data_IF_690619903912
#
_entry.id   IF_690619903912
#
_cell.length_a   1.000
_cell.length_b   1.000
_cell.length_c   1.000
_cell.angle_alpha   90.00
_cell.angle_beta   90.00
_cell.angle_gamma   90.00
#
_symmetry.space_group_name_H-M   'P 1'
#
loop_
_entity.id
_entity.type
_entity.pdbx_description
1 polymer ?
#
# COMPACT_ATOMS: atom_id res chain seq x y z
N UNK A 1 -15.51 19.75 -26.07
CA UNK A 1 -16.31 18.02 -25.02
C UNK A 1 -14.95 17.22 -24.35
N UNK A 2 -14.85 18.02 -23.40
CA UNK A 2 -14.07 16.92 -22.07
C UNK A 2 -14.16 17.52 -20.71
N UNK A 3 -15.68 17.73 -20.35
CA UNK A 3 -16.06 17.73 -18.50
C UNK A 3 -16.61 16.63 -18.67
N UNK A 4 -16.73 15.09 -18.59
CA UNK A 4 -17.64 14.35 -18.67
C UNK A 4 -17.00 13.37 -17.46
N UNK A 5 -15.51 13.06 -18.07
CA UNK A 5 -14.61 12.28 -17.01
C UNK A 5 -14.33 12.66 -15.66
N UNK A 6 -14.19 13.49 -15.42
CA UNK A 6 -13.85 14.06 -14.12
C UNK A 6 -14.48 14.04 -12.95
N UNK A 7 -16.63 14.38 -13.11
CA UNK A 7 -17.26 14.04 -12.09
C UNK A 7 -17.81 12.40 -11.94
N UNK A 8 -17.08 11.54 -13.00
CA UNK A 8 -17.66 9.96 -12.84
C UNK A 8 -16.34 9.58 -12.00
N UNK A 9 -15.27 10.39 -11.94
CA UNK A 9 -14.06 10.21 -11.14
C UNK A 9 -14.11 10.34 -9.55
N UNK A 10 -14.69 11.92 -9.56
CA UNK A 10 -15.03 12.52 -8.51
C UNK A 10 -16.11 11.54 -7.36
N UNK A 11 -17.23 11.08 -8.02
CA UNK A 11 -18.03 10.57 -7.45
C UNK A 11 -17.61 8.53 -7.13
N UNK A 12 -17.08 8.48 -7.37
CA UNK A 12 -15.91 7.29 -7.20
C UNK A 12 -15.48 7.28 -6.15
N UNK A 13 -14.89 8.52 -6.18
CA UNK A 13 -13.52 8.19 -5.01
C UNK A 13 -14.73 8.81 -3.58
N UNK A 14 -15.89 9.55 -3.66
CA UNK A 14 -16.82 9.85 -2.57
C UNK A 14 -17.52 8.94 -2.38
N UNK A 15 -17.89 7.80 -3.20
CA UNK A 15 -18.59 6.48 -2.94
C UNK A 15 -17.07 5.52 -1.85
N UNK A 16 -16.25 5.77 -2.30
CA UNK A 16 -15.24 4.65 -1.29
C UNK A 16 -14.86 5.53 -0.38
N UNK A 17 -14.71 6.67 -0.27
CA UNK A 17 -14.70 7.45 1.07
C UNK A 17 -15.86 6.76 2.17
N UNK A 18 -17.45 7.38 1.28
CA UNK A 18 -18.16 7.05 1.79
C UNK A 18 -18.37 5.29 2.35
N UNK A 19 -18.10 4.43 1.99
CA UNK A 19 -17.64 3.14 2.16
C UNK A 19 -16.82 2.75 3.50
N UNK A 20 -15.62 3.14 3.52
CA UNK A 20 -14.83 3.55 4.55
C UNK A 20 -15.46 3.58 5.54
N UNK A 21 -16.05 5.16 5.67
CA UNK A 21 -17.01 5.61 6.62
C UNK A 21 -18.11 4.53 7.41
N UNK A 22 -18.78 4.14 6.70
CA UNK A 22 -19.97 3.25 6.82
C UNK A 22 -19.46 1.64 7.52
N UNK A 23 -18.22 1.85 7.31
CA UNK A 23 -17.74 0.18 7.59
C UNK A 23 -17.44 0.34 9.19
N UNK A 24 -17.90 1.25 10.02
CA UNK A 24 -17.51 1.75 11.75
C UNK A 24 -16.78 0.95 12.28
N UNK A 25 -15.46 1.09 12.33
CA UNK A 25 -14.02 1.10 13.59
C UNK A 25 -13.58 -0.48 12.79
N UNK A 26 -12.59 -0.28 12.04
CA UNK A 26 -11.54 -1.03 12.49
C UNK A 26 -10.04 -0.65 12.78
N UNK A 27 -9.93 -0.41 14.53
CA UNK A 27 -9.18 -0.14 14.99
C UNK A 27 -8.16 0.88 14.14
N UNK A 28 -7.62 2.35 14.55
CA UNK A 28 -6.74 2.91 13.92
C UNK A 28 -5.51 2.70 14.39
N UNK A 29 -5.24 2.14 12.87
CA UNK A 29 -3.59 2.00 13.24
C UNK A 29 -2.64 3.09 13.80
N UNK A 30 -2.17 2.82 15.07
CA UNK A 30 -1.24 3.75 15.39
C UNK A 30 -0.88 5.32 14.22
N UNK A 31 -0.79 6.36 14.65
CA UNK A 31 -0.40 7.13 13.52
C UNK A 31 1.17 6.98 13.49
N UNK A 32 1.38 6.51 12.27
CA UNK A 32 2.97 6.37 11.80
C UNK A 32 3.40 7.60 11.51
N UNK A 33 4.12 8.58 12.26
CA UNK A 33 3.97 10.09 11.61
C UNK A 33 4.76 9.89 10.35
N UNK A 34 4.11 10.32 9.62
CA UNK A 34 3.98 10.82 8.23
C UNK A 34 5.28 11.90 8.13
N UNK A 35 6.65 11.39 8.15
CA UNK A 35 7.40 12.21 7.67
C UNK A 35 7.71 13.02 6.72
N UNK A 36 7.57 13.89 6.48
CA UNK A 36 7.63 14.55 5.26
C UNK A 36 9.24 13.72 4.50
N UNK A 37 8.49 12.97 3.54
CA UNK A 37 9.56 12.51 2.47
C UNK A 37 10.26 13.07 1.42
N UNK A 38 11.20 13.85 1.42
CA UNK A 38 11.84 14.51 0.63
C UNK A 38 11.56 13.75 -0.77
N UNK A 39 11.47 14.45 -1.98
CA UNK A 39 11.20 13.52 -3.14
C UNK A 39 12.62 13.30 -3.52
N UNK A 40 13.62 12.56 -2.99
CA UNK A 40 14.45 11.87 -3.39
C UNK A 40 13.85 10.83 -5.03
N UNK A 41 15.12 11.29 -5.72
CA UNK A 41 14.92 10.17 -6.95
C UNK A 41 15.19 9.04 -6.67
N UNK A 42 13.61 8.45 -7.15
CA UNK A 42 13.67 6.76 -6.47
C UNK A 42 14.16 5.92 -7.22
N UNK A 43 15.22 5.33 -6.54
CA UNK A 43 16.10 4.34 -7.19
C UNK A 43 15.76 3.17 -7.92
N UNK A 44 14.85 3.13 -7.88
CA UNK A 44 13.32 2.10 -8.49
C UNK A 44 12.45 3.07 -9.45
N UNK A 45 12.07 2.84 -10.08
CA UNK A 45 10.57 2.96 -10.90
C UNK A 45 9.64 2.60 -10.15
N UNK A 46 8.37 3.32 -10.09
CA UNK A 46 7.53 2.46 -9.08
C UNK A 46 6.71 1.48 -10.04
N UNK A 47 6.89 0.83 -10.59
CA UNK A 47 6.64 -0.38 -11.53
C UNK A 47 7.45 -1.18 -11.05
N UNK A 48 8.78 -1.17 -11.19
CA UNK A 48 9.65 -2.35 -10.61
C UNK A 48 9.54 -2.92 -8.94
N UNK A 49 9.29 -1.72 -8.75
CA UNK A 49 9.76 -2.14 -6.92
C UNK A 49 7.81 -3.02 -7.17
N UNK A 50 7.06 -2.40 -7.69
CA UNK A 50 5.44 -3.40 -7.18
C UNK A 50 5.69 -4.77 -8.16
N UNK A 51 6.06 -4.58 -9.55
CA UNK A 51 5.73 -5.99 -10.51
C UNK A 51 7.40 -6.75 -10.15
N UNK A 52 8.20 -6.60 -9.28
CA UNK A 52 9.18 -7.61 -9.00
C UNK A 52 9.96 -7.69 -7.77
N UNK A 53 10.19 -6.40 -7.08
CA UNK A 53 10.83 -6.23 -5.68
C UNK A 53 9.69 -6.61 -4.39
N UNK A 54 8.57 -5.82 -4.68
CA UNK A 54 7.79 -6.47 -3.49
C UNK A 54 7.20 -8.52 -3.56
N UNK A 55 6.99 -8.61 -4.93
CA UNK A 55 6.68 -10.30 -4.57
C UNK A 55 7.58 -11.11 -3.74
N UNK A 56 9.31 -10.91 -4.59
CA UNK A 56 10.11 -11.15 -3.75
C UNK A 56 10.53 -11.08 -2.16
N UNK A 57 10.63 -9.97 -1.82
CA UNK A 57 10.39 -9.29 -0.65
C UNK A 57 9.32 -10.15 0.24
N UNK A 58 7.92 -10.40 -0.22
CA UNK A 58 6.99 -10.90 0.61
C UNK A 58 7.32 -12.64 0.33
N UNK A 59 8.21 -13.16 -0.64
CA UNK A 59 8.45 -14.77 -0.43
C UNK A 59 9.12 -14.76 0.59
N UNK A 60 10.29 -13.93 0.46
CA UNK A 60 11.46 -13.97 1.62
C UNK A 60 10.85 -14.54 3.07
N UNK A 61 10.05 -13.20 3.37
CA UNK A 61 8.88 -12.93 4.81
C UNK A 61 8.18 -14.22 5.09
N UNK A 62 7.55 -15.28 3.99
CA UNK A 62 7.12 -16.05 4.06
C UNK A 62 7.63 -17.20 4.01
N UNK A 63 9.27 -17.42 3.60
CA UNK A 63 10.27 -18.38 3.84
C UNK A 63 10.71 -18.56 5.24
N UNK A 64 11.22 -17.09 5.49
CA UNK A 64 11.09 -17.04 6.99
C UNK A 64 10.38 -17.34 8.40
N UNK A 65 8.95 -17.62 7.96
CA UNK A 65 8.09 -18.46 8.81
C UNK A 65 6.67 -17.76 8.11
N UNK A 66 5.33 -17.97 8.84
CA UNK A 66 4.04 -17.15 9.01
C UNK A 66 4.17 -15.86 9.58
N UNK A 67 3.58 -15.00 8.95
CA UNK A 67 3.31 -13.25 9.01
C UNK A 67 2.14 -12.85 8.69
N UNK A 68 1.33 -12.07 9.30
CA UNK A 68 0.30 -11.67 8.95
C UNK A 68 0.48 -10.10 7.76
N UNK A 69 -0.42 -9.94 7.14
CA UNK A 69 0.40 -8.94 5.95
C UNK A 69 0.71 -7.88 6.31
N UNK A 70 -0.01 -7.56 8.13
CA UNK A 70 0.34 -5.75 8.73
C UNK A 70 1.35 -5.86 8.83
N UNK A 71 1.84 -6.75 9.73
CA UNK A 71 3.58 -7.08 10.26
C UNK A 71 4.36 -6.93 9.07
N UNK A 72 4.22 -8.06 7.82
CA UNK A 72 4.85 -7.84 6.56
C UNK A 72 4.81 -6.31 5.84
N UNK A 73 4.01 -5.56 6.07
CA UNK A 73 4.16 -3.75 5.08
C UNK A 73 5.19 -3.31 6.67
N UNK A 74 5.23 -3.64 8.21
CA UNK A 74 5.86 -3.03 8.60
C UNK A 74 7.42 -3.40 8.79
N UNK A 75 7.81 -4.69 8.41
CA UNK A 75 8.87 -5.13 8.10
C UNK A 75 9.31 -4.92 6.97
N UNK A 76 8.47 -4.56 5.94
CA UNK A 76 9.27 -4.36 4.46
C UNK A 76 9.83 -2.64 4.66
N UNK A 77 8.71 -1.90 5.42
CA UNK A 77 8.99 -0.19 5.38
C UNK A 77 10.55 -0.16 6.35
N UNK A 78 10.77 -0.99 7.55
CA UNK A 78 11.97 -1.39 8.00
C UNK A 78 13.10 -1.73 7.13
N UNK A 79 13.60 -2.78 6.48
CA UNK A 79 14.28 -3.13 5.93
C UNK A 79 14.24 -2.11 5.10
N UNK A 80 13.78 -1.56 4.55
CA UNK A 80 14.05 -0.87 3.46
C UNK A 80 14.20 0.99 3.75
N UNK A 81 14.27 0.95 4.96
CA UNK A 81 14.52 2.66 5.36
C UNK A 81 13.23 3.16 5.18
N UNK A 82 12.10 2.67 4.92
CA UNK A 82 11.18 3.23 4.47
C UNK A 82 10.91 3.54 2.66
N UNK A 83 12.17 3.34 2.28
CA UNK A 83 12.26 3.58 0.73
C UNK A 83 11.25 2.65 0.18
N UNK A 84 10.72 1.62 0.75
CA UNK A 84 9.40 0.61 0.25
C UNK A 84 8.31 0.34 1.06
N UNK A 85 7.73 1.54 0.82
CA UNK A 85 5.92 1.38 1.92
C UNK A 85 5.08 0.92 1.08
N UNK A 86 4.32 0.07 1.50
CA UNK A 86 3.47 -0.86 0.98
C UNK A 86 1.69 -0.59 2.14
N UNK A 87 0.99 -0.81 1.21
CA UNK A 87 -0.37 -0.10 1.50
C UNK A 87 -1.29 -1.68 1.12
N UNK A 88 -2.23 -1.92 2.52
CA UNK A 88 -3.73 -2.64 1.87
C UNK A 88 -3.63 -3.32 0.56
N UNK A 89 -4.01 -2.31 -0.14
CA UNK A 89 -4.37 -2.72 -1.24
C UNK A 89 -3.74 -2.80 -2.61
N UNK A 90 -2.64 -2.92 -1.82
CA UNK A 90 -1.16 -3.87 -2.78
C UNK A 90 -0.77 -4.45 -2.22
N UNK A 91 -0.90 -5.16 -0.80
CA UNK A 91 -0.45 -6.53 -0.31
C UNK A 91 -1.21 -7.67 -0.17
N UNK A 92 -2.98 -7.04 -0.04
CA UNK A 92 -3.42 -8.14 0.51
C UNK A 92 -3.96 -9.25 -0.97
N UNK A 93 -4.01 -8.04 -2.30
CA UNK A 93 -4.19 -8.46 -3.60
C UNK A 93 -2.87 -9.32 -4.32
N UNK A 94 -1.55 -8.80 -3.38
CA UNK A 94 -0.85 -10.02 -4.00
C UNK A 94 -0.12 -11.02 -3.03
N UNK A 95 -1.12 -11.18 -1.76
CA UNK A 95 -1.03 -12.30 -1.09
C UNK A 95 -1.82 -13.38 -1.65
N UNK A 96 -3.00 -12.68 -2.04
CA UNK A 96 -4.29 -13.85 -3.06
C UNK A 96 -3.50 -14.24 -4.13
N UNK A 97 -2.61 -13.81 -4.78
CA UNK A 97 -1.67 -14.15 -6.22
C UNK A 97 -1.21 -15.31 -6.09
N UNK A 98 0.25 -14.89 -4.74
CA UNK A 98 1.03 -16.18 -4.64
C UNK A 98 0.30 -17.17 -4.01
#
# INVERSE_FOLDING_TARGET
>A
MAQASSSKRDRSREAARKAVAQAGGVAQPAEVPATPRGRGTDPFSGEMRRRRVLPLLVLHLIEAGPSYGNQMMERIAGMTEGVLSVNPNTMYPLLRRL
#
